data_IF_743145354153
#
_entry.id   IF_743145354153
#
_cell.length_a   1.000
_cell.length_b   1.000
_cell.length_c   1.000
_cell.angle_alpha   90.00
_cell.angle_beta   90.00
_cell.angle_gamma   90.00
#
_symmetry.space_group_name_H-M   'P 1'
#
loop_
_entity.id
_entity.type
_entity.pdbx_description
1 polymer ?
#
# COMPACT_ATOMS: atom_id res chain seq x y z
N UNK A 1 -16.86 84.52 27.68
CA UNK A 1 -15.93 83.28 26.83
C UNK A 1 -16.04 84.34 26.26
N UNK A 2 -14.60 84.67 25.71
CA UNK A 2 -13.75 85.62 25.01
C UNK A 2 -13.79 85.18 23.38
N UNK A 3 -14.20 86.25 22.50
CA UNK A 3 -14.34 85.86 20.84
C UNK A 3 -12.79 85.18 20.07
N UNK A 4 -12.11 84.80 20.92
CA UNK A 4 -10.71 84.72 20.64
C UNK A 4 -10.77 82.90 20.69
N UNK A 5 -11.31 82.29 21.76
CA UNK A 5 -11.44 81.21 22.02
C UNK A 5 -12.17 79.97 21.35
N UNK A 6 -13.27 80.95 20.97
CA UNK A 6 -14.13 80.65 19.88
C UNK A 6 -13.80 79.88 18.31
N UNK A 7 -12.62 81.69 17.65
CA UNK A 7 -11.81 81.25 16.78
C UNK A 7 -10.77 80.33 17.18
N UNK A 8 -10.37 79.85 17.88
CA UNK A 8 -9.57 78.58 18.24
C UNK A 8 -9.96 77.23 18.30
N UNK A 9 -11.30 77.17 18.66
CA UNK A 9 -12.20 75.97 18.83
C UNK A 9 -13.00 75.12 16.93
N UNK A 10 -12.86 76.54 16.45
CA UNK A 10 -13.42 76.88 14.88
C UNK A 10 -12.30 76.43 13.87
N UNK A 11 -11.10 76.50 13.97
CA UNK A 11 -9.84 76.21 13.53
C UNK A 11 -9.56 74.52 13.66
N UNK A 12 -9.40 74.17 15.09
CA UNK A 12 -8.83 73.40 15.49
C UNK A 12 -9.99 71.80 14.53
N UNK A 13 -11.08 71.87 14.41
CA UNK A 13 -12.00 70.82 14.27
C UNK A 13 -11.90 70.56 13.29
N UNK A 14 -12.14 71.20 12.03
CA UNK A 14 -11.97 70.29 10.24
C UNK A 14 -10.21 70.55 10.15
N UNK A 15 -9.12 70.49 10.82
CA UNK A 15 -8.15 70.32 10.77
C UNK A 15 -7.68 68.51 11.28
N UNK A 16 -8.84 68.61 13.09
CA UNK A 16 -8.63 66.90 13.24
C UNK A 16 -9.63 66.00 12.52
N UNK A 17 -10.50 66.33 11.50
CA UNK A 17 -11.47 65.44 10.86
C UNK A 17 -10.56 65.21 9.52
N UNK A 18 -9.68 65.75 9.06
CA UNK A 18 -8.54 65.59 7.82
C UNK A 18 -7.64 64.74 8.56
N UNK A 19 -6.97 64.79 9.45
CA UNK A 19 -5.98 63.60 10.14
C UNK A 19 -6.63 62.52 10.88
N UNK A 20 -7.91 62.54 10.81
CA UNK A 20 -8.61 61.16 11.32
C UNK A 20 -8.77 60.45 10.04
N UNK A 21 -8.82 60.91 8.22
CA UNK A 21 -9.85 60.09 7.25
C UNK A 21 -8.75 59.54 6.70
N UNK A 22 -7.13 60.00 7.24
CA UNK A 22 -6.25 59.46 6.63
C UNK A 22 -5.38 58.10 7.05
N UNK A 23 -6.11 57.57 7.95
CA UNK A 23 -5.35 56.39 8.73
C UNK A 23 -5.93 55.31 8.34
N UNK A 24 -7.28 55.22 7.30
CA UNK A 24 -7.71 54.08 7.22
C UNK A 24 -8.04 53.40 5.33
N UNK A 25 -6.92 53.81 4.69
CA UNK A 25 -6.24 53.15 3.61
C UNK A 25 -4.95 52.28 4.32
N UNK A 26 -5.74 50.96 4.62
CA UNK A 26 -5.07 49.72 4.81
C UNK A 26 -4.84 49.23 3.94
N UNK A 27 -3.55 49.54 3.23
CA UNK A 27 -3.20 48.43 1.87
C UNK A 27 -2.99 47.27 2.04
N UNK A 28 -4.19 46.56 1.53
CA UNK A 28 -4.83 45.62 1.63
C UNK A 28 -3.45 44.59 0.24
N UNK A 29 -2.86 45.35 -0.33
CA UNK A 29 -2.09 44.89 -0.90
C UNK A 29 -0.56 44.52 -0.34
N UNK A 30 -0.69 44.49 0.80
CA UNK A 30 0.93 44.83 1.55
C UNK A 30 1.32 43.24 2.07
N UNK A 31 0.27 42.42 2.15
CA UNK A 31 0.28 41.41 3.16
C UNK A 31 -0.01 40.21 1.62
N UNK A 32 0.49 40.09 0.51
CA UNK A 32 0.13 39.17 -0.33
C UNK A 32 1.83 38.98 -0.60
N UNK A 33 2.60 37.93 0.43
CA UNK A 33 3.80 37.90 0.24
C UNK A 33 3.54 36.77 -1.13
N UNK A 34 3.97 37.05 -1.90
CA UNK A 34 3.96 35.60 -3.12
C UNK A 34 4.98 34.08 -2.41
N UNK A 35 4.61 33.61 -3.05
CA UNK A 35 5.16 32.17 -3.21
C UNK A 35 6.58 32.15 -2.78
N UNK A 36 7.71 32.15 -1.69
CA UNK A 36 8.83 31.88 -1.73
C UNK A 36 9.83 31.57 -3.13
N UNK A 37 10.68 32.40 -4.00
CA UNK A 37 10.99 31.96 -5.54
C UNK A 37 11.66 30.75 -5.42
N UNK A 38 11.85 30.42 -4.20
CA UNK A 38 11.81 29.00 -4.30
C UNK A 38 11.26 27.80 -4.06
N UNK A 39 9.68 27.77 -3.74
CA UNK A 39 8.86 27.32 -3.74
C UNK A 39 7.56 27.62 -5.38
N UNK A 40 7.55 26.56 -5.65
CA UNK A 40 6.37 26.40 -6.96
C UNK A 40 5.63 26.04 -6.18
N UNK A 41 4.12 27.07 -6.39
CA UNK A 41 2.80 26.71 -5.83
C UNK A 41 2.68 25.48 -6.71
N UNK A 42 2.20 25.06 -5.50
CA UNK A 42 1.26 23.03 -6.19
C UNK A 42 0.56 23.49 -7.60
N UNK A 43 -0.07 23.95 -8.01
CA UNK A 43 -0.88 24.39 -9.25
C UNK A 43 0.01 24.47 -10.39
N UNK A 44 1.12 25.22 -10.36
CA UNK A 44 2.12 25.32 -11.32
C UNK A 44 2.66 23.82 -11.71
N UNK A 45 2.70 23.44 -10.90
CA UNK A 45 3.66 21.60 -11.30
C UNK A 45 2.36 21.14 -12.14
N UNK A 46 1.04 21.88 -12.72
CA UNK A 46 0.09 21.53 -13.60
C UNK A 46 0.19 22.29 -14.71
N UNK A 47 1.32 22.92 -15.36
CA UNK A 47 1.12 23.77 -16.10
C UNK A 47 1.65 23.14 -18.05
N UNK A 48 3.02 22.02 -17.53
CA UNK A 48 3.35 21.69 -18.40
C UNK A 48 3.13 20.42 -18.09
N UNK A 49 3.58 19.35 -19.45
CA UNK A 49 3.44 17.74 -19.40
C UNK A 49 4.47 17.12 -17.80
N UNK A 50 5.68 17.63 -18.27
CA UNK A 50 6.98 17.93 -17.44
C UNK A 50 6.80 17.78 -16.39
N UNK A 51 6.26 19.18 -15.98
CA UNK A 51 6.14 19.38 -14.71
C UNK A 51 5.37 18.64 -13.80
N UNK A 52 3.78 18.01 -14.43
CA UNK A 52 2.79 17.51 -13.98
C UNK A 52 3.45 15.71 -13.83
N UNK A 53 4.59 15.55 -14.82
CA UNK A 53 4.45 13.86 -14.20
C UNK A 53 5.72 14.02 -13.13
N UNK A 54 6.65 15.34 -13.32
CA UNK A 54 7.52 15.35 -11.71
C UNK A 54 6.03 15.31 -10.51
N UNK A 55 5.59 15.84 -10.63
CA UNK A 55 4.68 15.63 -9.12
C UNK A 55 3.77 14.17 -9.46
N UNK A 56 3.38 13.59 -10.06
CA UNK A 56 3.25 12.21 -10.14
C UNK A 56 4.13 11.20 -9.99
N UNK A 57 5.27 11.41 -10.20
CA UNK A 57 6.61 10.74 -10.05
C UNK A 57 6.57 10.84 -8.35
N UNK A 58 6.51 11.86 -7.78
CA UNK A 58 6.94 12.08 -6.26
C UNK A 58 5.72 11.46 -5.22
N UNK A 59 4.66 10.84 -6.25
CA UNK A 59 3.35 9.92 -5.64
C UNK A 59 4.37 8.45 -5.37
N UNK A 60 4.41 8.07 -6.81
CA UNK A 60 5.32 7.20 -6.22
C UNK A 60 6.75 6.73 -5.23
N UNK A 61 7.72 8.16 -5.28
CA UNK A 61 8.43 8.15 -4.44
C UNK A 61 7.97 8.17 -2.87
N UNK A 62 6.48 9.08 -2.49
CA UNK A 62 5.64 8.81 -1.73
C UNK A 62 5.62 7.65 -1.08
N UNK A 63 5.02 6.72 -2.33
CA UNK A 63 4.09 5.59 -1.89
C UNK A 63 5.43 4.47 -1.46
N UNK A 64 6.41 4.47 -1.78
CA UNK A 64 7.69 3.85 -1.58
C UNK A 64 8.00 3.67 -0.03
N UNK A 65 8.17 5.10 0.65
CA UNK A 65 8.53 5.40 2.11
C UNK A 65 9.78 5.51 1.74
N UNK A 66 10.13 5.73 3.08
CA UNK A 66 11.93 5.28 3.79
C UNK A 66 12.08 3.78 4.80
N UNK A 67 12.99 3.54 4.94
CA UNK A 67 13.46 2.54 6.08
C UNK A 67 12.55 3.02 7.74
N UNK A 68 12.30 4.36 7.72
CA UNK A 68 11.83 4.62 8.82
C UNK A 68 10.34 5.08 8.67
N UNK A 69 9.71 5.36 7.36
CA UNK A 69 8.45 5.65 7.27
C UNK A 69 7.58 4.25 6.64
N UNK A 70 6.95 3.72 7.09
CA UNK A 70 5.94 3.16 6.90
C UNK A 70 4.89 3.40 5.45
N UNK A 71 5.08 3.33 4.32
CA UNK A 71 4.19 3.80 3.30
C UNK A 71 3.29 2.00 3.23
N UNK A 72 3.35 2.37 1.39
CA UNK A 72 2.68 0.84 0.69
C UNK A 72 4.12 0.35 0.40
N UNK A 73 5.25 0.10 1.16
CA UNK A 73 6.28 -0.33 0.86
C UNK A 73 6.61 -1.45 1.95
N UNK A 74 7.49 -2.48 2.05
CA UNK A 74 8.23 -3.68 2.71
C UNK A 74 7.58 -3.15 4.22
N UNK A 75 7.86 -1.91 5.00
CA UNK A 75 7.24 -1.84 6.46
C UNK A 75 6.13 -2.17 6.73
N UNK A 76 4.77 -1.79 5.52
CA UNK A 76 3.64 -2.59 5.93
C UNK A 76 3.21 -3.59 5.69
N UNK A 77 4.36 -4.82 4.73
CA UNK A 77 4.79 -6.12 4.74
C UNK A 77 5.03 -6.87 6.14
N UNK A 78 6.22 -6.18 6.62
CA UNK A 78 6.61 -6.79 8.02
C UNK A 78 5.63 -6.67 9.52
N UNK A 79 5.00 -5.53 9.18
CA UNK A 79 4.15 -5.48 10.38
C UNK A 79 2.97 -5.86 10.28
N UNK A 80 1.86 -6.31 9.15
CA UNK A 80 1.22 -7.82 8.26
C UNK A 80 1.67 -8.65 8.65
N UNK A 81 2.97 -9.35 8.35
CA UNK A 81 3.84 -10.55 8.44
C UNK A 81 3.98 -10.95 10.15
N UNK A 82 4.28 -10.07 10.69
CA UNK A 82 4.47 -10.30 11.74
C UNK A 82 3.34 -10.59 12.69
N UNK A 83 2.05 -9.72 12.24
CA UNK A 83 0.85 -10.13 12.85
C UNK A 83 -0.03 -11.52 12.41
N UNK A 84 0.73 -12.00 11.25
CA UNK A 84 0.13 -12.95 10.80
C UNK A 84 0.77 -14.35 10.99
N UNK A 85 0.51 -14.83 10.86
CA UNK A 85 1.94 -16.64 10.92
C UNK A 85 3.25 -16.51 9.93
N UNK A 86 2.94 -15.36 9.29
CA UNK A 86 3.89 -15.34 8.13
C UNK A 86 5.82 -14.96 8.40
N UNK A 87 5.86 -14.40 9.77
CA UNK A 87 7.17 -14.07 10.24
C UNK A 87 7.14 -14.11 11.64
N UNK A 88 8.87 -14.72 11.69
CA UNK A 88 8.69 -14.82 12.98
C UNK A 88 10.17 -13.73 13.44
N UNK A 89 9.82 -13.20 14.88
CA UNK A 89 10.29 -12.15 15.81
C UNK A 89 11.36 -12.63 15.92
N UNK A 90 12.46 -12.24 16.20
CA UNK A 90 13.67 -13.10 17.13
C UNK A 90 14.52 -11.68 18.03
N UNK A 91 14.13 -10.17 17.34
CA UNK A 91 14.30 -9.24 18.23
C UNK A 91 13.21 -9.01 19.42
N UNK A 92 13.96 -7.86 20.04
CA UNK A 92 13.14 -7.17 21.65
C UNK A 92 12.78 -5.94 21.57
N UNK A 93 12.36 -5.50 20.86
CA UNK A 93 11.71 -3.97 20.18
C UNK A 93 9.94 -4.20 20.85
N UNK A 94 9.85 -3.56 22.03
CA UNK A 94 8.60 -3.71 22.32
C UNK A 94 7.32 -3.39 21.13
N UNK A 95 7.37 -2.46 20.69
CA UNK A 95 6.70 -1.89 19.38
C UNK A 95 6.18 -3.09 18.52
N UNK A 96 7.35 -4.21 18.23
CA UNK A 96 6.85 -4.66 16.88
C UNK A 96 6.97 -6.17 17.49
N UNK A 97 7.25 -6.44 19.01
CA UNK A 97 6.62 -7.81 19.88
C UNK A 97 4.93 -7.53 19.47
N UNK A 98 4.50 -6.31 20.24
CA UNK A 98 2.97 -6.18 19.86
C UNK A 98 2.38 -6.35 18.85
N UNK A 99 3.34 -6.17 17.52
CA UNK A 99 2.36 -7.21 16.34
C UNK A 99 2.78 -8.59 16.62
N UNK A 100 3.62 -8.64 17.05
CA UNK A 100 4.28 -10.25 16.65
C UNK A 100 3.29 -11.31 17.70
N UNK A 101 3.06 -10.79 18.66
CA UNK A 101 2.64 -11.34 19.81
C UNK A 101 0.71 -11.27 19.56
N UNK A 102 0.06 -10.22 18.60
CA UNK A 102 -1.30 -9.55 18.14
C UNK A 102 -1.78 -9.14 19.93
N UNK A 103 -0.56 -8.41 20.63
CA UNK A 103 -1.00 -7.49 21.54
C UNK A 103 -0.76 -5.92 21.01
N UNK A 104 -1.45 -5.10 19.89
CA UNK A 104 -1.36 -4.21 19.73
C UNK A 104 -2.02 -2.87 20.24
N UNK A 105 -1.46 -2.17 21.13
CA UNK A 105 -2.34 -0.98 21.88
C UNK A 105 -2.61 -0.08 20.72
N UNK A 106 -3.81 0.54 21.16
CA UNK A 106 -3.96 2.31 20.63
C UNK A 106 -3.03 3.04 20.00
N UNK A 107 -1.71 3.09 21.58
CA UNK A 107 -0.82 4.00 21.56
C UNK A 107 0.48 3.41 20.85
N UNK A 108 0.55 2.32 20.23
CA UNK A 108 1.35 2.06 19.50
C UNK A 108 1.89 3.08 18.48
N UNK A 109 2.99 3.55 18.35
CA UNK A 109 3.43 4.73 17.44
C UNK A 109 3.75 4.02 15.87
N UNK A 110 3.63 2.92 15.52
CA UNK A 110 4.09 2.45 14.51
C UNK A 110 2.59 2.12 13.87
N UNK A 111 1.63 1.81 14.71
CA UNK A 111 0.38 1.96 14.00
C UNK A 111 -0.04 3.17 14.25
N UNK A 112 0.07 4.68 14.61
CA UNK A 112 0.19 5.86 14.11
C UNK A 112 0.52 6.41 12.85
N UNK A 113 2.24 6.05 12.64
CA UNK A 113 2.67 6.29 11.75
C UNK A 113 2.06 5.79 10.44
N UNK A 114 1.47 4.07 10.32
CA UNK A 114 0.91 3.75 9.14
C UNK A 114 0.12 4.29 8.76
N UNK A 115 -1.12 4.63 9.96
CA UNK A 115 -2.22 5.88 9.25
C UNK A 115 -1.66 7.21 9.16
N UNK A 116 -1.28 7.73 9.58
CA UNK A 116 -0.44 8.87 9.35
C UNK A 116 -0.13 9.38 7.96
N UNK A 117 1.40 8.53 7.20
CA UNK A 117 1.69 8.50 6.49
C UNK A 117 0.94 7.75 5.49
N UNK A 118 -0.59 6.93 5.44
CA UNK A 118 -1.19 6.31 4.22
C UNK A 118 -2.55 7.77 4.26
N UNK A 119 -2.59 8.46 4.81
CA UNK A 119 -3.45 9.26 5.21
C UNK A 119 -2.72 10.32 4.03
N UNK A 120 -1.65 10.95 4.61
CA UNK A 120 -1.22 11.74 3.83
C UNK A 120 -0.34 11.83 2.42
N UNK A 121 -0.42 10.82 2.10
CA UNK A 121 -0.22 9.80 0.68
C UNK A 121 -1.84 9.96 -0.26
N UNK A 122 -2.95 9.73 0.41
CA UNK A 122 -4.00 10.21 -0.06
C UNK A 122 -4.62 11.68 -0.07
N UNK A 123 -4.01 12.67 0.97
CA UNK A 123 -3.87 14.32 0.75
C UNK A 123 -3.05 14.45 -0.88
N UNK A 124 -2.35 13.93 -0.60
CA UNK A 124 -1.21 14.36 -1.80
C UNK A 124 -1.59 13.59 -3.26
N UNK A 125 -2.16 12.38 -3.50
CA UNK A 125 -3.07 12.04 -4.72
C UNK A 125 -4.44 12.94 -4.62
N UNK A 126 -5.18 13.16 -3.65
CA UNK A 126 -6.26 14.05 -3.75
C UNK A 126 -5.79 15.13 -4.81
N UNK A 127 -5.06 16.25 -4.10
CA UNK A 127 -4.80 17.17 -4.85
C UNK A 127 -4.26 17.07 -5.64
N UNK A 128 -3.70 16.09 -6.11
CA UNK A 128 -3.03 15.72 -7.43
C UNK A 128 -3.87 15.46 -8.92
N UNK A 129 -5.14 14.68 -8.33
CA UNK A 129 -5.98 14.73 -9.31
C UNK A 129 -6.68 15.55 -9.45
N UNK A 130 -7.18 16.60 -8.34
CA UNK A 130 -7.69 17.86 -8.28
C UNK A 130 -7.11 19.20 -9.00
N UNK A 131 -5.88 18.70 -9.03
CA UNK A 131 -5.41 20.21 -10.23
C UNK A 131 -4.86 19.31 -11.87
N UNK A 132 -4.56 18.25 -12.08
CA UNK A 132 -4.68 17.32 -13.22
C UNK A 132 -6.56 17.75 -13.69
N UNK A 133 -7.78 17.14 -13.03
CA UNK A 133 -8.54 17.37 -14.10
C UNK A 133 -8.48 18.86 -13.95
N UNK A 134 -8.78 20.23 -13.07
CA UNK A 134 -8.71 21.28 -13.83
C UNK A 134 -7.90 21.93 -14.89
N UNK A 135 -6.37 21.36 -14.68
CA UNK A 135 -5.64 22.38 -15.77
C UNK A 135 -6.06 21.87 -17.18
N UNK A 136 -6.34 22.89 -17.96
CA UNK A 136 -6.47 22.94 -19.28
C UNK A 136 -5.04 23.15 -20.01
N UNK A 137 -3.69 22.90 -19.77
CA UNK A 137 -2.37 23.31 -20.36
C UNK A 137 -1.90 21.92 -21.32
N UNK A 138 -2.46 20.60 -20.26
CA UNK A 138 -1.99 19.38 -20.61
C UNK A 138 -2.14 18.67 -21.68
N UNK A 139 -1.77 17.79 -22.13
CA UNK A 139 -1.71 16.84 -23.77
C UNK A 139 -3.08 16.35 -22.78
N UNK A 140 -3.94 15.92 -23.60
CA UNK A 140 -4.95 15.37 -23.10
C UNK A 140 -4.47 13.66 -22.94
N UNK A 141 -3.98 13.30 -24.12
CA UNK A 141 -3.51 12.01 -23.66
C UNK A 141 -2.91 11.49 -22.20
N UNK A 142 -1.66 12.31 -22.00
CA UNK A 142 -0.69 12.89 -20.80
C UNK A 142 -1.81 12.92 -19.84
N UNK A 143 -2.67 13.92 -19.66
CA UNK A 143 -3.40 14.13 -18.62
C UNK A 143 -4.23 12.99 -18.05
N UNK A 144 -4.92 12.28 -18.84
CA UNK A 144 -5.87 10.85 -18.70
C UNK A 144 -4.26 9.67 -17.68
N UNK A 145 -3.78 9.45 -18.75
CA UNK A 145 -2.25 8.99 -18.19
C UNK A 145 -2.09 9.49 -16.81
N UNK A 146 -2.13 10.55 -16.36
CA UNK A 146 -1.23 10.80 -15.06
C UNK A 146 -3.03 11.10 -13.93
N UNK A 147 -3.87 11.10 -14.54
CA UNK A 147 -5.34 11.13 -13.68
C UNK A 147 -5.16 9.37 -13.27
N UNK A 148 -5.02 8.32 -14.08
CA UNK A 148 -5.10 6.81 -13.79
C UNK A 148 -3.88 6.70 -12.59
N UNK A 149 -2.88 6.89 -13.44
CA UNK A 149 -1.49 6.61 -12.21
C UNK A 149 -1.98 7.52 -10.64
N UNK A 150 -2.91 8.40 -10.60
CA UNK A 150 -2.70 9.21 -9.04
C UNK A 150 -3.90 8.83 -8.16
N UNK A 151 -5.27 7.65 -9.50
CA UNK A 151 -6.38 7.34 -9.04
C UNK A 151 -5.84 5.82 -8.58
N UNK A 152 -5.18 5.04 -9.20
CA UNK A 152 -4.36 3.85 -8.92
C UNK A 152 -4.08 4.03 -7.64
N UNK A 153 -2.78 4.91 -7.26
CA UNK A 153 -2.35 4.83 -6.23
C UNK A 153 -3.25 5.04 -5.05
N UNK A 154 -4.16 6.43 -4.80
CA UNK A 154 -4.69 6.62 -4.25
C UNK A 154 -5.80 4.95 -3.53
N UNK A 155 -6.79 4.77 -4.14
CA UNK A 155 -7.15 3.05 -4.32
C UNK A 155 -6.62 2.11 -4.14
N UNK A 156 -5.23 2.00 -4.21
CA UNK A 156 -4.25 1.06 -3.51
C UNK A 156 -3.92 1.48 -1.91
N UNK A 157 -4.13 2.78 -1.69
CA UNK A 157 -3.29 3.29 -0.57
C UNK A 157 -4.74 3.13 0.57
N UNK A 158 -6.03 3.65 -0.21
CA UNK A 158 -7.04 2.74 0.43
C UNK A 158 -7.66 1.65 1.07
N UNK A 159 -7.19 0.83 -0.24
CA UNK A 159 -7.05 -0.89 -0.16
C UNK A 159 -6.61 -1.29 1.30
N UNK A 160 -5.11 -0.63 1.60
CA UNK A 160 -4.63 -0.95 2.88
C UNK A 160 -5.17 -0.64 4.19
N UNK A 161 -5.46 0.80 3.72
CA UNK A 161 -6.58 1.59 5.33
C UNK A 161 -7.59 0.90 5.47
N UNK A 162 -8.59 0.38 4.35
CA UNK A 162 -9.65 -0.47 4.95
C UNK A 162 -9.56 -1.70 5.07
N UNK A 163 -8.41 -2.60 4.91
CA UNK A 163 -8.34 -3.93 5.41
C UNK A 163 -7.51 -3.57 6.61
N UNK A 164 -6.50 -2.92 6.97
CA UNK A 164 -6.04 -2.77 8.49
C UNK A 164 -6.98 -2.39 9.64
N UNK A 165 -7.69 -1.48 8.99
CA UNK A 165 -8.72 -1.06 10.14
C UNK A 165 -10.27 -0.93 10.00
N UNK A 166 -10.75 -1.29 9.41
CA UNK A 166 -12.14 -1.78 8.76
C UNK A 166 -12.69 -0.26 8.25
N UNK A 167 -13.73 0.37 8.97
CA UNK A 167 -13.89 1.71 8.43
C UNK A 167 -13.11 2.93 8.77
N UNK A 168 -12.77 3.82 7.81
CA UNK A 168 -12.09 4.87 7.74
C UNK A 168 -12.48 6.10 7.14
N UNK A 169 -12.15 7.23 7.76
CA UNK A 169 -12.66 8.62 6.70
C UNK A 169 -11.74 8.07 5.33
N UNK A 170 -13.04 8.56 4.75
CA UNK A 170 -12.80 8.63 3.25
C UNK A 170 -13.11 10.15 2.80
N UNK A 171 -11.48 10.28 1.87
CA UNK A 171 -11.52 11.59 1.69
C UNK A 171 -11.57 11.37 0.19
N UNK A 172 -12.11 11.91 -0.74
CA UNK A 172 -12.13 13.19 -2.05
C UNK A 172 -11.25 14.03 -2.69
N UNK A 173 -10.94 14.03 -4.08
CA UNK A 173 -10.80 15.49 -4.27
C UNK A 173 -11.78 16.84 -3.85
N UNK A 174 -12.91 16.37 -3.89
CA UNK A 174 -13.88 17.46 -3.88
C UNK A 174 -14.43 17.97 -2.29
N UNK A 175 -13.48 17.41 -1.14
CA UNK A 175 -13.24 17.73 0.15
C UNK A 175 -12.49 19.20 0.04
N UNK A 176 -12.78 20.09 -0.36
CA UNK A 176 -11.99 21.54 -0.47
C UNK A 176 -12.00 22.01 1.12
N UNK A 177 -12.71 21.90 1.96
CA UNK A 177 -12.51 22.22 3.57
C UNK A 177 -11.54 21.95 4.49
N UNK A 178 -10.59 22.24 4.15
CA UNK A 178 -9.24 21.82 5.25
C UNK A 178 -9.53 21.69 6.68
N UNK A 179 -10.62 22.59 6.79
CA UNK A 179 -11.16 21.81 8.42
C UNK A 179 -12.11 20.97 8.57
N UNK A 180 -13.08 20.90 7.90
CA UNK A 180 -14.12 19.34 7.66
C UNK A 180 -13.42 18.33 7.15
N UNK A 181 -12.55 18.34 6.29
CA UNK A 181 -11.75 17.04 6.15
C UNK A 181 -11.15 16.27 7.46
N UNK A 182 -11.02 17.55 8.19
CA UNK A 182 -9.79 17.04 9.64
C UNK A 182 -10.60 16.24 10.78
N UNK A 183 -12.11 15.87 10.20
CA UNK A 183 -12.67 16.00 11.23
C UNK A 183 -13.94 14.72 10.88
N UNK A 184 -13.71 14.50 9.68
CA UNK A 184 -14.35 13.42 9.38
C UNK A 184 -14.83 12.17 10.02
N UNK A 185 -15.82 11.60 10.32
CA UNK A 185 -16.28 10.24 11.17
C UNK A 185 -15.56 9.37 9.72
N UNK A 186 -15.61 8.11 10.32
CA UNK A 186 -14.98 7.05 9.67
C UNK A 186 -16.57 6.70 9.17
N UNK A 187 -16.81 6.11 7.61
CA UNK A 187 -17.32 5.65 6.65
C UNK A 187 -17.09 4.09 6.74
N UNK A 188 -18.11 3.73 6.27
CA UNK A 188 -18.12 2.24 6.32
C UNK A 188 -17.31 1.08 5.03
N UNK A 189 -16.72 0.05 5.48
CA UNK A 189 -16.00 -0.68 4.59
C UNK A 189 -16.47 -0.32 3.17
N UNK A 190 -17.74 -1.16 2.94
CA UNK A 190 -18.66 -0.63 2.03
C UNK A 190 -18.36 0.12 1.02
N UNK A 191 -18.74 1.62 1.55
CA UNK A 191 -18.21 3.00 0.86
C UNK A 191 -16.76 2.91 0.53
N UNK A 192 -16.21 2.57 1.42
CA UNK A 192 -14.46 2.82 0.91
C UNK A 192 -14.25 1.86 -0.04
N UNK A 193 -14.53 0.72 0.02
CA UNK A 193 -14.38 -0.87 -1.44
C UNK A 193 -15.11 0.50 -2.75
N UNK A 194 -16.41 1.08 -2.82
CA UNK A 194 -16.84 1.27 -3.54
C UNK A 194 -16.38 2.25 -4.25
N UNK A 195 -15.21 3.05 -3.63
CA UNK A 195 -14.45 4.43 -3.86
C UNK A 195 -13.30 3.90 -4.55
N UNK A 196 -12.43 2.60 -3.81
CA UNK A 196 -11.67 2.32 -4.68
C UNK A 196 -11.90 1.14 -6.19
N UNK A 197 -13.16 1.03 -6.00
CA UNK A 197 -13.25 -0.09 -7.54
C UNK A 197 -13.21 1.51 -8.35
N UNK A 198 -14.36 2.39 -8.02
CA UNK A 198 -14.37 3.82 -8.68
C UNK A 198 -13.01 4.11 -9.81
N UNK A 199 -12.20 4.36 -8.57
CA UNK A 199 -10.73 4.80 -8.78
C UNK A 199 -10.18 3.93 -9.82
N UNK A 200 -10.22 2.51 -9.32
CA UNK A 200 -9.03 1.51 -10.25
C UNK A 200 -9.63 1.48 -11.71
N UNK A 201 -11.46 1.42 -11.74
CA UNK A 201 -12.45 1.17 -13.27
C UNK A 201 -11.79 2.65 -13.88
N UNK A 202 -12.04 3.73 -13.69
CA UNK A 202 -11.61 4.75 -14.22
C UNK A 202 -9.96 4.78 -14.17
N UNK A 203 -8.48 4.22 -13.19
CA UNK A 203 -7.36 3.78 -13.91
C UNK A 203 -7.52 3.50 -15.14
N UNK A 204 -7.93 2.02 -15.28
CA UNK A 204 -8.04 0.75 -16.07
C UNK A 204 -8.45 1.19 -17.32
N UNK A 205 -9.42 2.33 -17.29
CA UNK A 205 -9.41 3.17 -18.95
C UNK A 205 -8.78 4.44 -19.06
N UNK A 206 -8.37 4.97 -18.26
CA UNK A 206 -7.18 6.08 -19.10
C UNK A 206 -6.24 5.25 -19.14
N UNK A 207 -5.60 4.49 -18.33
CA UNK A 207 -3.97 4.34 -18.65
C UNK A 207 -4.25 3.43 -19.81
N UNK A 208 -2.67 3.44 -20.05
CA UNK A 208 -2.38 2.58 -21.56
C UNK A 208 -1.87 1.36 -21.20
N UNK A 209 -1.93 0.38 -22.54
CA UNK A 209 -1.04 -0.56 -22.07
C UNK A 209 0.33 -0.71 -21.77
N UNK A 210 0.76 -0.19 -22.78
CA UNK A 210 2.68 0.14 -22.93
C UNK A 210 2.94 0.93 -21.39
N UNK A 211 3.92 0.71 -21.18
CA UNK A 211 4.36 1.25 -19.65
C UNK A 211 5.23 2.38 -19.91
N UNK A 212 5.38 3.44 -19.37
CA UNK A 212 6.44 4.39 -18.96
C UNK A 212 7.49 4.29 -18.14
N UNK A 213 8.32 4.80 -19.48
CA UNK A 213 9.82 4.30 -18.81
C UNK A 213 10.41 2.75 -19.65
N UNK A 214 11.69 2.71 -18.80
CA UNK A 214 12.22 1.56 -19.14
C UNK A 214 11.99 0.52 -18.03
N UNK A 215 11.58 0.75 -16.78
CA UNK A 215 10.98 -0.39 -15.73
C UNK A 215 9.17 -0.46 -15.59
N UNK A 216 9.06 -1.57 -15.20
CA UNK A 216 8.14 -1.75 -14.38
C UNK A 216 7.32 -0.63 -13.27
N UNK A 217 8.09 0.51 -13.12
CA UNK A 217 7.79 1.11 -12.09
C UNK A 217 6.76 2.20 -11.62
N UNK A 218 6.00 2.45 -13.03
CA UNK A 218 5.26 2.94 -13.16
C UNK A 218 4.07 2.36 -13.53
N UNK A 219 2.27 2.34 -13.09
CA UNK A 219 1.38 1.54 -13.58
C UNK A 219 1.07 1.88 -15.02
N UNK A 220 0.56 0.83 -15.61
CA UNK A 220 0.08 0.46 -16.95
C UNK A 220 -1.77 -0.43 -16.46
N UNK A 221 -2.43 -0.20 -17.71
CA UNK A 221 -3.84 -0.66 -17.64
C UNK A 221 -3.71 -1.95 -16.28
N UNK A 222 -2.25 -3.23 -17.14
CA UNK A 222 -2.71 -3.73 -16.60
C UNK A 222 -2.62 -4.27 -15.26
N UNK A 223 -1.55 -3.39 -14.12
CA UNK A 223 -1.51 -2.75 -12.93
C UNK A 223 -2.97 -2.75 -12.58
N UNK A 224 -3.29 -1.53 -13.20
CA UNK A 224 -4.97 -1.55 -12.46
C UNK A 224 -6.22 -2.38 -12.39
N UNK A 225 -6.00 -3.36 -13.59
CA UNK A 225 -6.85 -4.89 -13.80
C UNK A 225 -6.04 -5.60 -12.73
N UNK A 226 -4.63 -5.83 -12.78
CA UNK A 226 -4.53 -6.81 -11.31
C UNK A 226 -5.30 -6.65 -9.93
N UNK A 227 -4.98 -4.93 -9.43
CA UNK A 227 -5.27 -4.49 -8.64
C UNK A 227 -7.07 -4.54 -8.47
N UNK A 228 -7.86 -4.65 -9.42
CA UNK A 228 -9.27 -4.90 -9.47
C UNK A 228 -9.33 -6.27 -9.31
N UNK A 229 -8.69 -7.31 -9.59
CA UNK A 229 -9.02 -8.68 -9.54
C UNK A 229 -8.66 -8.90 -7.94
N UNK A 230 -7.49 -8.51 -7.29
CA UNK A 230 -7.70 -8.44 -5.54
C UNK A 230 -8.23 -7.66 -4.81
N UNK A 231 -9.12 -6.88 -5.14
CA UNK A 231 -9.96 -6.07 -4.49
C UNK A 231 -11.49 -6.53 -5.13
N UNK A 232 -11.51 -7.21 -6.09
CA UNK A 232 -12.50 -7.96 -5.97
C UNK A 232 -12.74 -9.66 -5.25
N UNK A 233 -11.39 -9.94 -5.49
CA UNK A 233 -11.75 -11.44 -4.24
C UNK A 233 -11.41 -10.95 -3.19
N UNK A 234 -10.57 -9.72 -2.49
CA UNK A 234 -11.30 -9.52 -0.98
C UNK A 234 -12.63 -9.07 -0.67
N UNK A 235 -13.64 -8.87 -1.66
CA UNK A 235 -15.15 -9.11 -1.19
C UNK A 235 -16.05 -9.98 -1.87
N UNK A 236 -15.10 -10.82 -2.04
CA UNK A 236 -16.38 -12.38 -2.21
C UNK A 236 -16.62 -12.18 -3.60
N UNK A 237 -16.30 -11.19 -4.34
CA UNK A 237 -16.90 -10.71 -5.62
C UNK A 237 -15.96 -11.56 -7.34
N UNK A 238 -16.17 -13.30 -6.67
CA UNK A 238 -15.65 -13.82 -7.46
C UNK A 238 -15.52 -14.02 -9.05
N UNK A 239 -16.74 -13.67 -9.60
CA UNK A 239 -16.92 -13.32 -11.06
C UNK A 239 -15.88 -12.21 -11.65
N UNK A 240 -15.86 -11.25 -10.75
CA UNK A 240 -15.12 -10.36 -11.20
C UNK A 240 -13.91 -10.53 -11.06
N UNK A 241 -13.46 -10.99 -9.97
CA UNK A 241 -12.05 -11.36 -9.60
C UNK A 241 -11.37 -12.46 -10.83
N UNK A 242 -12.45 -13.28 -11.09
CA UNK A 242 -11.75 -14.31 -12.27
C UNK A 242 -11.48 -13.23 -13.48
N UNK A 243 -12.37 -12.50 -13.89
CA UNK A 243 -12.47 -11.30 -15.12
C UNK A 243 -11.19 -10.39 -15.19
N UNK A 244 -10.93 -9.96 -14.21
CA UNK A 244 -10.00 -9.01 -14.42
C UNK A 244 -8.63 -9.32 -13.75
N UNK A 245 -8.22 -10.89 -13.49
CA UNK A 245 -6.84 -11.92 -13.33
C UNK A 245 -6.75 -12.46 -15.10
N UNK A 246 -8.38 -12.67 -15.29
CA UNK A 246 -8.17 -13.65 -16.82
C UNK A 246 -7.21 -12.06 -18.11
N UNK A 247 -7.72 -10.95 -17.66
CA UNK A 247 -7.40 -9.81 -18.56
C UNK A 247 -6.12 -10.02 -18.37
N UNK A 248 -5.28 -9.82 -17.37
CA UNK A 248 -3.75 -9.88 -16.84
C UNK A 248 -2.94 -11.00 -17.77
N UNK A 249 -4.15 -12.28 -17.36
CA UNK A 249 -3.34 -13.24 -17.85
C UNK A 249 -3.26 -13.70 -19.21
N UNK A 250 -4.32 -12.86 -20.35
CA UNK A 250 -3.76 -12.80 -21.32
C UNK A 250 -3.10 -12.08 -21.85
N UNK A 251 -2.28 -11.41 -21.35
CA UNK A 251 -1.15 -10.65 -21.82
C UNK A 251 0.47 -11.39 -22.24
N UNK A 252 0.76 -12.13 -23.02
CA UNK A 252 1.43 -13.53 -22.71
C UNK A 252 2.74 -12.42 -23.61
N UNK A 253 2.73 -12.01 -24.13
CA UNK A 253 3.50 -10.93 -24.69
C UNK A 253 4.05 -9.65 -24.06
N UNK A 254 3.55 -9.35 -22.73
CA UNK A 254 3.87 -8.67 -21.83
C UNK A 254 5.04 -9.21 -20.41
N UNK A 255 3.52 -10.64 -20.95
CA UNK A 255 4.27 -11.11 -18.63
C UNK A 255 4.33 -12.38 -18.90
N UNK A 256 5.18 -13.54 -18.32
CA UNK A 256 6.13 -14.45 -18.23
C UNK A 256 6.30 -14.94 -16.53
N UNK A 257 6.00 -16.13 -16.24
CA UNK A 257 6.30 -16.60 -15.25
C UNK A 257 8.32 -17.35 -15.21
N UNK A 258 8.95 -16.51 -14.96
CA UNK A 258 10.55 -17.41 -15.02
C UNK A 258 10.59 -18.12 -13.67
N UNK A 259 11.78 -18.48 -13.99
CA UNK A 259 12.09 -19.21 -12.40
C UNK A 259 12.09 -18.49 -11.28
N UNK A 260 12.24 -19.24 -10.05
CA UNK A 260 11.88 -18.30 -8.41
C UNK A 260 13.22 -17.85 -8.07
N UNK A 261 14.31 -18.20 -8.61
CA UNK A 261 16.40 -17.53 -8.77
C UNK A 261 15.97 -16.08 -9.66
N UNK A 262 14.57 -15.74 -10.18
CA UNK A 262 15.05 -14.72 -10.95
C UNK A 262 13.90 -13.72 -10.91
N UNK A 263 12.36 -14.41 -10.09
CA UNK A 263 11.12 -13.63 -10.01
C UNK A 263 11.05 -12.05 -9.76
N UNK A 264 12.39 -11.94 -8.79
CA UNK A 264 12.45 -10.40 -7.68
C UNK A 264 13.35 -9.62 -8.57
N UNK A 265 14.22 -9.90 -9.59
CA UNK A 265 14.75 -9.27 -10.75
C UNK A 265 14.20 -8.08 -11.04
N UNK A 266 14.29 -6.65 -11.35
CA UNK A 266 13.72 -5.57 -12.00
C UNK A 266 13.26 -5.41 -12.95
N UNK A 267 13.62 -6.65 -14.08
CA UNK A 267 13.66 -7.22 -15.52
C UNK A 267 12.56 -8.08 -15.67
N UNK A 268 12.33 -8.74 -14.08
CA UNK A 268 11.46 -10.25 -14.40
C UNK A 268 10.65 -10.12 -15.40
N UNK A 269 10.17 -11.00 -16.02
CA UNK A 269 8.54 -11.10 -16.82
C UNK A 269 7.32 -11.09 -16.00
N UNK A 270 7.69 -11.52 -14.68
CA UNK A 270 6.27 -11.92 -13.78
C UNK A 270 5.91 -10.39 -13.51
N UNK A 271 6.44 -9.24 -13.12
CA UNK A 271 6.31 -8.03 -12.47
C UNK A 271 5.50 -7.86 -13.67
N UNK A 272 4.30 -7.04 -12.90
CA UNK A 272 3.60 -6.16 -13.22
C UNK A 272 3.36 -4.69 -12.86
N UNK A 273 3.41 -4.39 -11.90
CA UNK A 273 4.13 -2.87 -10.89
C UNK A 273 5.23 -3.26 -9.81
N UNK A 274 5.63 -2.76 -9.68
CA UNK A 274 6.50 -2.10 -8.97
C UNK A 274 7.22 -0.77 -8.20
N UNK A 275 7.58 -0.83 -7.12
CA UNK A 275 7.85 0.85 -6.43
C UNK A 275 9.57 0.55 -6.87
N UNK A 276 9.68 1.61 -7.36
CA UNK A 276 11.58 1.71 -8.06
C UNK A 276 11.95 2.08 -6.59
N UNK A 277 13.28 1.91 -6.22
CA UNK A 277 14.43 2.48 -5.58
C UNK A 277 15.62 2.82 -6.17
N UNK A 278 15.81 4.46 -5.60
CA UNK A 278 16.74 5.04 -6.76
C UNK A 278 18.12 4.18 -6.49
N UNK A 279 18.39 3.36 -5.82
CA UNK A 279 20.05 2.41 -5.19
C UNK A 279 19.78 1.22 -5.94
N UNK A 280 18.72 0.58 -5.91
CA UNK A 280 18.20 -0.84 -6.58
C UNK A 280 18.28 -1.69 -5.73
N UNK A 281 18.10 -1.04 -4.26
CA UNK A 281 18.27 -1.94 -2.84
C UNK A 281 16.80 -1.97 -2.01
N UNK A 282 16.03 -2.84 -2.28
CA UNK A 282 15.12 -2.85 -1.42
C UNK A 282 14.92 -2.93 0.31
N UNK A 283 13.89 -2.22 0.90
CA UNK A 283 14.22 -2.44 2.68
C UNK A 283 13.59 -4.18 2.72
N UNK A 284 13.35 -4.81 1.95
CA UNK A 284 13.22 -6.35 1.90
C UNK A 284 14.05 -6.67 2.41
N UNK A 285 15.69 -7.03 1.56
CA UNK A 285 16.44 -7.03 1.74
C UNK A 285 17.36 -6.77 2.85
N UNK A 286 17.21 -5.42 3.38
CA UNK A 286 17.53 -5.15 4.47
C UNK A 286 17.19 -5.91 5.43
N UNK A 287 15.99 -6.05 5.86
CA UNK A 287 15.00 -6.76 7.29
C UNK A 287 15.05 -7.79 6.90
N UNK A 288 15.35 -8.58 5.94
CA UNK A 288 15.07 -10.12 5.70
C UNK A 288 16.25 -10.73 5.89
N UNK A 289 17.26 -10.35 5.16
CA UNK A 289 18.60 -10.87 5.08
C UNK A 289 19.33 -10.27 6.10
N UNK A 290 20.28 -11.94 6.93
CA UNK A 290 20.86 -11.59 7.76
C UNK A 290 22.35 -10.94 7.56
N UNK A 291 22.93 -10.22 8.69
CA UNK A 291 23.63 -9.82 8.02
C UNK A 291 25.12 -9.88 9.16
N UNK A 292 26.17 -10.64 8.72
CA UNK A 292 27.37 -11.43 9.99
C UNK A 292 27.18 -12.69 10.30
N UNK A 293 28.05 -13.04 10.32
CA UNK A 293 27.93 -14.76 10.48
C UNK A 293 27.35 -15.14 11.87
N UNK A 294 27.48 -14.50 12.70
CA UNK A 294 27.35 -14.48 14.07
C UNK A 294 26.00 -13.53 14.59
N UNK A 295 25.13 -13.02 13.63
CA UNK A 295 24.09 -12.09 13.82
C UNK A 295 22.52 -12.65 13.83
N UNK A 296 22.05 -12.91 14.92
CA UNK A 296 20.64 -13.04 15.05
C UNK A 296 19.97 -12.79 14.10
N UNK A 297 19.51 -12.88 12.83
CA UNK A 297 18.26 -12.20 11.95
C UNK A 297 17.12 -12.01 12.87
N UNK A 298 16.72 -10.82 12.47
CA UNK A 298 15.37 -10.13 13.60
C UNK A 298 14.18 -11.19 13.22
N UNK A 299 13.97 -11.04 11.86
CA UNK A 299 12.97 -11.26 11.08
C UNK A 299 13.64 -13.02 10.39
N UNK A 300 12.51 -13.81 10.59
CA UNK A 300 12.55 -15.47 9.85
C UNK A 300 11.31 -15.74 9.06
N UNK A 301 11.30 -16.85 8.26
CA UNK A 301 10.24 -17.50 7.89
C UNK A 301 10.06 -18.66 9.42
N UNK A 302 8.56 -18.53 9.81
CA UNK A 302 8.74 -19.42 10.95
C UNK A 302 8.74 -21.06 10.43
N UNK A 303 9.97 -22.05 11.68
CA UNK A 303 9.91 -23.21 11.06
C UNK A 303 8.96 -24.10 10.39
N UNK A 304 7.63 -23.99 11.29
CA UNK A 304 6.62 -24.75 10.83
C UNK A 304 6.24 -24.31 9.38
N UNK A 305 6.22 -23.32 8.88
CA UNK A 305 6.20 -22.73 7.31
C UNK A 305 7.29 -23.11 6.19
N UNK A 306 8.51 -23.36 6.85
CA UNK A 306 9.64 -23.79 6.01
C UNK A 306 9.27 -25.34 6.13
N UNK A 307 8.94 -26.28 6.95
CA UNK A 307 8.61 -27.45 7.11
C UNK A 307 7.80 -28.19 5.79
N UNK A 308 6.86 -27.07 5.63
CA UNK A 308 5.32 -27.51 4.70
C UNK A 308 5.97 -27.42 3.10
N UNK A 309 7.14 -27.08 2.93
CA UNK A 309 7.38 -26.87 1.71
C UNK A 309 7.98 -28.23 1.30
N UNK A 310 7.40 -28.54 -0.19
CA UNK A 310 7.48 -30.28 -0.88
C UNK A 310 8.99 -30.05 -0.96
N UNK A 311 9.61 -31.63 -0.60
CA UNK A 311 10.85 -32.00 -0.52
C UNK A 311 10.87 -33.41 -1.39
N UNK A 312 9.49 -34.05 -1.73
CA UNK A 312 9.50 -35.18 -2.29
C UNK A 312 7.85 -34.97 -3.39
N UNK A 313 8.28 -36.07 -4.58
CA UNK A 313 9.39 -36.74 -5.24
C UNK A 313 10.65 -35.42 -5.70
N UNK A 314 10.68 -34.07 -5.68
CA UNK A 314 11.07 -32.80 -6.04
C UNK A 314 11.14 -31.73 -5.02
N UNK A 315 12.57 -31.17 -4.54
CA UNK A 315 12.33 -30.06 -3.96
C UNK A 315 11.64 -28.62 -4.35
N UNK A 316 11.00 -28.17 -3.80
CA UNK A 316 10.20 -27.07 -4.22
C UNK A 316 11.58 -25.61 -4.46
N UNK A 317 11.55 -25.53 -5.85
CA UNK A 317 12.52 -24.57 -6.01
C UNK A 317 12.33 -23.24 -5.49
N UNK A 318 11.17 -22.53 -4.59
CA UNK A 318 10.91 -21.57 -3.75
C UNK A 318 11.70 -21.94 -2.44
N UNK A 319 11.71 -22.88 -2.37
CA UNK A 319 12.21 -23.13 -0.92
C UNK A 319 14.12 -22.97 -1.06
N UNK A 320 14.44 -23.47 -2.02
CA UNK A 320 15.88 -23.01 -2.71
C UNK A 320 16.24 -22.05 -3.25
N UNK A 321 15.25 -20.88 -3.55
CA UNK A 321 15.59 -19.80 -4.26
C UNK A 321 15.59 -18.47 -3.31
N UNK A 322 14.51 -19.10 -2.45
CA UNK A 322 13.70 -17.55 -1.47
C UNK A 322 13.92 -18.09 0.17
N UNK A 323 14.08 -18.83 0.59
CA UNK A 323 15.24 -19.29 1.57
C UNK A 323 16.24 -19.93 2.21
N UNK A 324 17.29 -19.12 3.18
CA UNK A 324 18.46 -19.35 3.23
C UNK A 324 18.60 -19.68 4.63
N UNK A 325 18.85 -20.75 4.78
CA UNK A 325 19.34 -21.28 6.28
C UNK A 325 20.31 -20.59 7.25
N UNK A 326 20.10 -20.11 8.22
CA UNK A 326 21.62 -19.51 9.08
C UNK A 326 21.71 -20.14 10.07
N UNK A 327 22.83 -20.58 10.50
CA UNK A 327 22.68 -21.63 11.98
C UNK A 327 23.72 -20.21 12.46
N UNK A 328 23.39 -20.03 13.79
CA UNK A 328 23.74 -18.84 14.77
C UNK A 328 23.40 -20.11 16.07
N UNK A 329 25.11 -20.07 16.62
CA UNK A 329 24.98 -20.97 17.94
C UNK A 329 24.57 -22.29 17.43
N UNK A 330 23.59 -23.34 18.12
CA UNK A 330 22.90 -24.52 17.56
C UNK A 330 22.03 -24.62 17.14
N UNK A 331 21.18 -23.04 17.38
CA UNK A 331 20.01 -22.78 16.06
C UNK A 331 20.12 -23.05 14.43
N UNK A 332 19.04 -22.98 14.12
CA UNK A 332 18.96 -22.61 12.41
C UNK A 332 17.61 -21.87 12.39
N UNK A 333 17.95 -20.60 12.10
CA UNK A 333 17.03 -19.90 11.49
C UNK A 333 16.82 -19.57 9.84
N UNK A 334 15.54 -19.70 9.60
CA UNK A 334 15.21 -19.76 7.95
C UNK A 334 15.25 -17.73 7.38
N UNK A 335 16.06 -17.46 6.88
CA UNK A 335 15.84 -15.86 6.57
C UNK A 335 14.97 -15.79 4.85
N UNK A 336 14.63 -14.82 4.71
CA UNK A 336 13.81 -14.91 3.47
C UNK A 336 14.76 -13.82 2.87
N UNK A 337 15.02 -14.39 1.87
CA UNK A 337 16.07 -14.08 0.47
C UNK A 337 15.35 -14.10 -0.73
N UNK A 338 13.90 -13.90 -0.74
CA UNK A 338 13.37 -13.11 -2.38
C UNK A 338 14.32 -11.87 -2.80
N UNK A 339 14.68 -10.94 -2.15
CA UNK A 339 15.44 -9.96 -1.89
C UNK A 339 16.52 -10.04 -1.90
N UNK A 340 17.59 -10.15 -2.58
CA UNK A 340 19.20 -10.57 -2.56
C UNK A 340 20.11 -9.56 -2.38
N UNK A 341 19.59 -8.26 -3.37
CA UNK A 341 20.69 -7.13 -3.29
C UNK A 341 20.41 -5.87 -2.07
N UNK A 342 21.53 -6.46 -1.01
CA UNK A 342 21.77 -5.69 -0.16
C UNK A 342 22.88 -4.68 -0.10
N UNK A 343 23.52 -4.54 -1.35
CA UNK A 343 23.98 -3.32 -1.91
C UNK A 343 24.32 -2.83 -3.04
N UNK A 344 23.95 -0.87 -3.05
CA UNK A 344 24.01 -0.48 -4.27
C UNK A 344 24.77 -1.15 -5.85
N UNK A 345 25.95 -2.11 -5.34
CA UNK A 345 26.43 -2.10 -6.63
C UNK A 345 26.11 -3.45 -7.18
N UNK A 346 25.00 -4.25 -6.56
CA UNK A 346 24.15 -5.07 -7.37
C UNK A 346 23.05 -4.76 -8.06
N UNK A 347 22.42 -3.51 -7.19
CA UNK A 347 21.28 -2.58 -7.36
C UNK A 347 20.13 -2.95 -8.32
N UNK A 348 19.86 -4.40 -8.58
CA UNK A 348 18.95 -4.81 -9.61
C UNK A 348 17.58 -5.00 -9.03
N UNK A 349 16.97 -4.45 -7.81
CA UNK A 349 16.12 -5.20 -7.18
C UNK A 349 14.83 -3.84 -6.93
N UNK A 350 13.65 -3.98 -7.40
CA UNK A 350 13.00 -3.29 -6.86
C UNK A 350 11.69 -3.44 -6.10
N UNK A 351 10.61 -2.95 -4.95
CA UNK A 351 9.52 -3.37 -4.05
C UNK A 351 8.75 -4.18 -5.48
N UNK A 352 8.58 -5.29 -5.80
CA UNK A 352 7.42 -5.98 -6.57
C UNK A 352 6.21 -5.73 -5.81
N UNK A 353 5.34 -5.50 -6.10
CA UNK A 353 3.65 -5.02 -5.60
C UNK A 353 2.64 -5.87 -6.13
N UNK A 354 2.73 -5.91 -7.53
CA UNK A 354 1.92 -6.79 -8.38
C UNK A 354 2.73 -7.51 -9.25
N UNK A 355 2.20 -9.25 -9.39
CA UNK A 355 2.89 -10.10 -9.72
C UNK A 355 2.31 -10.85 -10.42
N UNK A 356 2.77 -11.73 -11.36
CA UNK A 356 1.27 -12.76 -12.54
C UNK A 356 1.50 -13.96 -11.59
N UNK A 357 2.09 -14.40 -10.76
CA UNK A 357 1.96 -15.74 -10.15
C UNK A 357 0.78 -15.50 -8.90
N UNK A 358 0.31 -13.99 -8.26
CA UNK A 358 -0.74 -14.05 -7.79
C UNK A 358 -2.20 -13.70 -8.55
N UNK A 359 -2.10 -13.32 -9.99
CA UNK A 359 -3.04 -13.38 -10.44
C UNK A 359 -3.49 -14.95 -10.85
N UNK A 360 -2.86 -15.96 -11.36
CA UNK A 360 -2.61 -17.16 -11.39
C UNK A 360 -3.98 -17.70 -10.03
N UNK A 361 -3.30 -17.27 -9.21
CA UNK A 361 -4.06 -17.97 -7.24
C UNK A 361 -5.00 -17.46 -7.25
N UNK A 362 -4.97 -16.27 -7.79
CA UNK A 362 -6.70 -14.89 -7.71
C UNK A 362 -7.67 -15.96 -8.47
N UNK A 363 -7.49 -16.38 -9.73
CA UNK A 363 -8.03 -16.53 -10.69
C UNK A 363 -8.52 -18.57 -10.44
N UNK A 364 -7.72 -19.00 -9.67
CA UNK A 364 -7.68 -20.46 -9.16
C UNK A 364 -8.69 -20.39 -7.84
N UNK A 365 -8.79 -19.24 -7.02
CA UNK A 365 -9.80 -19.19 -5.40
C UNK A 365 -11.40 -18.67 -6.40
N UNK A 366 -10.81 -18.00 -7.38
CA UNK A 366 -12.53 -17.77 -8.03
C UNK A 366 -13.11 -18.48 -8.50
N UNK A 367 -12.12 -19.36 -9.25
CA UNK A 367 -13.07 -20.45 -10.36
C UNK A 367 -13.11 -21.38 -9.15
N UNK A 368 -12.72 -21.90 -8.31
CA UNK A 368 -12.90 -22.56 -7.09
C UNK A 368 -14.29 -22.50 -6.53
N UNK A 369 -13.81 -21.41 -6.05
CA UNK A 369 -15.69 -20.60 -5.59
C UNK A 369 -16.85 -21.07 -6.52
N UNK A 370 -16.62 -21.08 -7.96
CA UNK A 370 -17.56 -20.71 -8.82
C UNK A 370 -17.73 -22.36 -9.57
N UNK A 371 -17.43 -23.32 -8.68
CA UNK A 371 -17.69 -24.81 -9.24
C UNK A 371 -16.65 -25.05 -10.13
N UNK A 372 -15.83 -24.54 -10.93
CA UNK A 372 -14.90 -24.80 -11.60
C UNK A 372 -13.47 -25.21 -10.81
N UNK A 373 -13.14 -26.34 -11.01
CA UNK A 373 -12.19 -26.98 -10.12
C UNK A 373 -11.09 -27.51 -11.20
N UNK A 374 -11.61 -28.09 -12.16
CA UNK A 374 -10.81 -28.25 -13.41
C UNK A 374 -9.52 -26.94 -13.70
N UNK A 375 -10.54 -25.58 -14.13
CA UNK A 375 -10.16 -24.03 -13.96
C UNK A 375 -9.05 -23.89 -12.88
N UNK A 376 -9.78 -24.10 -11.82
CA UNK A 376 -8.61 -23.75 -10.73
C UNK A 376 -7.37 -24.63 -10.50
N UNK A 377 -7.34 -25.76 -10.52
CA UNK A 377 -6.57 -26.49 -10.93
C UNK A 377 -5.49 -26.59 -11.53
N UNK A 378 -6.08 -26.23 -13.07
CA UNK A 378 -4.85 -25.43 -13.88
C UNK A 378 -4.20 -23.94 -13.73
N UNK A 379 -4.71 -23.05 -12.97
CA UNK A 379 -3.82 -22.19 -12.50
C UNK A 379 -3.28 -22.25 -11.55
N UNK A 380 -3.54 -23.21 -10.49
CA UNK A 380 -2.46 -23.78 -9.63
C UNK A 380 -1.41 -24.37 -9.73
N UNK A 381 -1.43 -25.84 -10.43
CA UNK A 381 -0.25 -26.03 -11.80
C UNK A 381 0.35 -25.34 -12.21
N UNK A 382 -0.22 -24.10 -12.90
CA UNK A 382 1.42 -23.14 -13.64
C UNK A 382 1.82 -22.35 -12.32
N UNK A 383 1.39 -22.40 -11.29
CA UNK A 383 2.48 -21.97 -10.07
C UNK A 383 3.30 -22.52 -10.20
N UNK A 384 3.16 -24.27 -10.03
CA UNK A 384 3.90 -25.04 -8.61
C UNK A 384 4.54 -25.55 -9.68
N UNK A 385 4.42 -25.73 -11.58
CA UNK A 385 5.08 -26.14 -12.46
C UNK A 385 6.48 -25.23 -12.35
N UNK A 386 6.14 -23.64 -12.40
CA UNK A 386 7.55 -22.99 -12.38
C UNK A 386 8.17 -23.21 -10.81
N UNK A 387 7.47 -23.33 -10.01
CA UNK A 387 8.16 -23.92 -8.58
C UNK A 387 8.97 -25.28 -8.66
N UNK A 388 8.59 -26.01 -9.79
CA UNK A 388 9.59 -27.36 -10.12
C UNK A 388 9.00 -28.65 -9.41
N UNK A 389 7.30 -28.64 -8.95
CA UNK A 389 6.67 -29.69 -8.08
C UNK A 389 5.42 -29.99 -8.59
N UNK A 390 5.10 -30.89 -8.81
CA UNK A 390 4.31 -32.33 -9.08
C UNK A 390 2.52 -30.76 -9.07
N UNK A 391 1.72 -31.26 -9.91
CA UNK A 391 0.33 -30.60 -10.11
C UNK A 391 -0.13 -31.16 -8.64
N UNK A 392 -1.51 -30.88 -8.05
CA UNK A 392 -2.36 -30.87 -7.38
C UNK A 392 -2.90 -32.24 -8.45
N UNK A 393 -4.09 -33.11 -7.09
CA UNK A 393 -4.64 -34.53 -7.36
C UNK A 393 -5.50 -33.72 -8.44
N UNK A 394 -6.38 -34.09 -9.10
CA UNK A 394 -7.33 -34.04 -10.02
C UNK A 394 -8.52 -34.54 -9.17
N UNK A 395 -8.92 -35.40 -7.96
CA UNK A 395 -10.09 -35.62 -7.36
C UNK A 395 -10.15 -34.58 -6.28
N UNK A 396 -10.06 -33.65 -5.59
CA UNK A 396 -10.15 -32.54 -4.76
C UNK A 396 -11.38 -32.21 -4.87
N UNK A 397 -12.28 -32.08 -3.94
CA UNK A 397 -13.54 -31.54 -3.39
C UNK A 397 -13.21 -29.69 -3.33
N UNK A 398 -14.54 -28.86 -3.72
CA UNK A 398 -14.42 -27.61 -3.29
C UNK A 398 -13.47 -27.43 -2.37
N UNK A 399 -13.37 -27.52 -0.95
CA UNK A 399 -13.15 -27.56 0.37
C UNK A 399 -11.91 -27.88 0.35
N UNK A 400 -10.71 -28.94 -0.45
CA UNK A 400 -9.92 -29.21 -0.22
C UNK A 400 -8.93 -28.45 -1.66
N UNK A 401 -9.79 -28.18 -2.66
CA UNK A 401 -9.15 -27.04 -3.53
C UNK A 401 -8.62 -25.87 -2.70
N UNK A 402 -9.91 -25.49 -2.12
CA UNK A 402 -9.68 -24.50 -1.31
C UNK A 402 -8.74 -23.70 -0.44
N UNK A 403 -8.44 -25.49 0.37
CA UNK A 403 -6.70 -25.86 1.33
C UNK A 403 -5.71 -25.54 0.27
N UNK A 404 -5.53 -26.31 -0.32
CA UNK A 404 -4.76 -26.15 -1.56
C UNK A 404 -4.09 -24.66 -2.22
N UNK A 405 -5.03 -23.88 -2.19
CA UNK A 405 -5.27 -22.58 -2.70
C UNK A 405 -4.14 -21.80 -1.85
N UNK A 406 -4.82 -22.19 -0.51
CA UNK A 406 -4.93 -21.28 0.98
C UNK A 406 -3.22 -21.67 0.91
N UNK A 407 -2.63 -22.81 0.40
CA UNK A 407 -1.27 -23.85 0.69
C UNK A 407 -0.28 -22.91 0.01
N UNK A 408 -0.67 -23.04 -1.25
CA UNK A 408 0.00 -22.20 -3.04
C UNK A 408 0.73 -20.89 -1.91
N UNK A 409 -0.57 -20.17 -1.68
CA UNK A 409 -0.67 -18.57 -1.71
C UNK A 409 0.49 -18.43 -0.53
N UNK A 410 0.60 -19.20 0.68
CA UNK A 410 1.26 -19.02 1.56
C UNK A 410 2.90 -19.48 1.14
N UNK A 411 3.01 -20.22 0.41
CA UNK A 411 4.63 -20.71 -0.25
C UNK A 411 4.89 -19.69 -1.70
N UNK A 412 4.17 -19.22 -2.05
CA UNK A 412 4.21 -18.29 -3.42
C UNK A 412 4.20 -16.69 -2.64
N UNK A 413 3.31 -16.13 -1.35
CA UNK A 413 3.23 -14.87 -1.57
C UNK A 413 4.39 -14.65 -0.22
N UNK A 414 4.60 -15.31 0.62
CA UNK A 414 4.82 -15.21 1.86
C UNK A 414 6.30 -14.15 1.99
N UNK A 415 5.82 -13.20 2.71
CA UNK A 415 7.00 -11.96 3.17
C UNK A 415 6.43 -10.57 2.30
N UNK A 416 5.56 -11.08 1.34
CA UNK A 416 5.13 -9.87 0.49
C UNK A 416 3.78 -9.06 1.26
N UNK A 417 3.70 -7.68 1.06
CA UNK A 417 2.46 -7.04 1.13
C UNK A 417 1.29 -7.14 2.07
N UNK A 418 1.58 -8.23 2.80
CA UNK A 418 0.74 -8.44 3.72
C UNK A 418 -0.68 -9.76 3.57
N UNK A 419 -0.07 -10.51 2.45
CA UNK A 419 -1.19 -11.20 1.47
C UNK A 419 -1.32 -12.25 2.66
N UNK A 420 -0.47 -12.88 3.40
CA UNK A 420 -1.57 -13.81 4.62
C UNK A 420 -2.24 -12.96 5.37
N UNK A 421 -1.66 -12.30 6.16
CA UNK A 421 -2.55 -11.48 7.08
C UNK A 421 -4.15 -11.11 6.61
N UNK A 422 -4.11 -10.53 5.33
CA UNK A 422 -5.93 -10.16 4.96
C UNK A 422 -5.95 -11.78 4.10
N UNK A 423 -5.65 -12.88 3.72
CA UNK A 423 -5.77 -13.68 3.23
C UNK A 423 -6.73 -14.49 4.44
N UNK A 424 -5.99 -14.81 5.59
CA UNK A 424 -6.56 -15.46 6.57
C UNK A 424 -7.88 -14.47 7.61
N UNK A 425 -8.12 -13.33 7.01
CA UNK A 425 -8.48 -12.41 7.43
C UNK A 425 -10.00 -12.64 6.48
N UNK A 426 -9.48 -12.62 4.99
CA UNK A 426 -11.32 -12.50 4.15
C UNK A 426 -11.58 -13.66 3.94
N UNK A 427 -11.27 -14.91 4.00
CA UNK A 427 -11.63 -16.56 4.51
C UNK A 427 -11.94 -16.58 5.87
N UNK A 428 -12.17 -15.79 6.99
CA UNK A 428 -12.57 -16.38 7.95
C UNK A 428 -11.50 -17.08 8.87
N UNK A 429 -10.46 -17.12 8.31
CA UNK A 429 -9.13 -18.83 8.95
C UNK A 429 -8.36 -17.86 10.32
N UNK A 430 -8.12 -16.55 10.50
CA UNK A 430 -7.91 -15.98 11.13
C UNK A 430 -7.78 -16.51 12.52
N UNK A 431 -8.97 -17.08 13.03
CA UNK A 431 -8.68 -17.42 14.56
C UNK A 431 -8.86 -19.09 14.52
N UNK A 432 -8.47 -19.37 13.64
CA UNK A 432 -7.85 -21.12 13.46
C UNK A 432 -6.34 -21.36 13.44
N UNK A 433 -5.81 -20.52 12.93
CA UNK A 433 -4.44 -20.38 12.18
C UNK A 433 -3.69 -19.52 13.42
N UNK A 434 -4.22 -18.15 14.08
CA UNK A 434 -3.41 -17.48 14.82
C UNK A 434 -3.57 -17.82 16.39
N UNK A 435 -4.79 -18.07 16.97
CA UNK A 435 -5.15 -18.51 18.18
C UNK A 435 -4.34 -19.73 18.47
N UNK A 436 -3.43 -20.75 18.13
CA UNK A 436 -2.32 -21.74 18.44
C UNK A 436 -0.98 -21.13 18.77
N UNK A 437 -0.76 -20.05 17.61
CA UNK A 437 0.47 -19.58 17.49
C UNK A 437 0.95 -18.30 18.17
N UNK A 438 -0.31 -17.26 18.78
CA UNK A 438 0.08 -16.21 18.80
C UNK A 438 -0.74 -15.84 20.15
N UNK A 439 0.03 -15.18 21.25
CA UNK A 439 0.37 -15.48 22.83
C UNK A 439 -1.06 -14.59 22.93
N UNK A 440 -1.19 -13.33 22.60
CA UNK A 440 -2.39 -12.73 23.32
C UNK A 440 -3.60 -12.61 22.17
N UNK A 441 -3.66 -13.33 21.09
CA UNK A 441 -4.56 -13.60 20.31
C UNK A 441 -5.85 -13.08 20.83
N UNK A 442 -6.75 -12.42 20.03
CA UNK A 442 -8.13 -12.35 20.37
C UNK A 442 -9.10 -12.36 18.17
N UNK A 443 -10.24 -12.92 18.54
CA UNK A 443 -11.18 -12.23 17.55
C UNK A 443 -11.34 -11.33 17.08
N UNK A 444 -11.20 -10.49 17.81
CA UNK A 444 -11.14 -8.51 17.34
C UNK A 444 -9.75 -8.01 16.80
N UNK A 445 -9.05 -8.95 16.98
CA UNK A 445 -7.85 -8.76 16.21
C UNK A 445 -7.35 -8.48 14.84
N UNK A 446 -8.32 -9.12 13.99
CA UNK A 446 -8.77 -8.98 12.69
C UNK A 446 -8.23 -7.70 12.22
N UNK A 447 -8.50 -6.55 13.29
CA UNK A 447 -8.02 -5.30 12.66
C UNK A 447 -7.15 -4.53 13.76
N UNK A 448 -6.92 -3.55 13.20
CA UNK A 448 -5.67 -2.67 14.07
C UNK A 448 -6.20 -1.75 14.86
N UNK A 449 -5.99 -1.07 16.02
CA UNK A 449 -6.87 -0.13 16.58
C UNK A 449 -6.41 1.05 15.90
N UNK A 450 -7.68 2.05 15.81
CA UNK A 450 -7.46 3.43 15.46
C UNK A 450 -6.52 4.00 16.40
N UNK A 451 -5.40 4.71 16.16
CA UNK A 451 -4.85 5.50 16.81
C UNK A 451 -4.92 6.18 17.49
N UNK A 452 -4.63 5.88 19.03
CA UNK A 452 -5.14 7.42 20.04
C UNK A 452 -4.57 8.97 19.49
N UNK A 453 -3.85 8.87 19.07
CA UNK A 453 -3.22 10.28 18.56
C UNK A 453 -4.09 11.07 17.59
N UNK A 454 -4.59 10.20 17.00
CA UNK A 454 -6.14 10.26 15.90
C UNK A 454 -7.06 10.60 16.46
N UNK A 455 -7.51 10.11 17.41
CA UNK A 455 -8.94 9.73 17.96
C UNK A 455 -8.74 11.23 18.60
N UNK A 456 -7.36 11.43 19.56
CA UNK A 456 -7.79 12.75 20.48
C UNK A 456 -7.52 14.47 19.24
N UNK A 457 -7.00 13.74 18.22
CA UNK A 457 -7.53 15.08 17.10
C UNK A 457 -8.38 15.55 16.41
N UNK A 458 -9.25 14.48 16.28
CA UNK A 458 -10.79 14.25 15.90
C UNK A 458 -11.36 13.24 16.67
N UNK A 459 -12.35 13.55 17.33
CA UNK A 459 -13.23 12.79 18.91
C UNK A 459 -14.71 11.77 17.48
N UNK A 460 -14.37 12.13 16.58
CA UNK A 460 -15.96 11.54 15.57
C UNK A 460 -15.53 9.85 15.67
N UNK A 461 -13.61 9.91 15.74
CA UNK A 461 -13.02 8.94 15.16
C UNK A 461 -13.79 7.20 16.28
N UNK A 462 -14.51 6.30 16.18
CA UNK A 462 -14.53 5.66 17.42
C UNK A 462 -13.74 4.50 16.78
N UNK A 463 -13.17 3.61 18.41
CA UNK A 463 -12.28 2.71 18.05
C UNK A 463 -13.06 1.30 17.56
N UNK A 464 -12.07 0.43 17.25
CA UNK A 464 -12.17 -0.97 16.90
C UNK A 464 -12.82 -1.33 18.16
N UNK A 465 -13.42 -2.44 18.26
CA UNK A 465 -13.72 -3.61 19.20
C UNK A 465 -12.72 -4.43 19.48
N UNK A 466 -12.26 -4.73 20.68
CA UNK A 466 -11.46 -5.14 21.59
C UNK A 466 -10.44 -4.01 21.78
N UNK A 467 -10.45 -2.71 21.44
CA UNK A 467 -8.86 -2.11 21.86
C UNK A 467 -9.92 -1.08 22.84
N UNK A 468 -9.42 -0.41 24.31
CA UNK A 468 -9.51 0.54 24.83
C UNK A 468 -9.27 2.03 24.12
N UNK A 469 -10.37 2.71 25.11
CA UNK A 469 -10.45 3.73 24.67
C UNK A 469 -8.96 4.50 24.98
#
# INVERSE_FOLDING_TARGET
MNNEMKRFLNNIIPLSVIMGGSLLTSCAKFVELGAPPTQIEYQDGFLTDASAQSVILGLYVSATGTATNANLSSMTSLYTGLAADDLQYNGADALLVEFYTNGLLSTNGLVNNIWGNLYQLIKNTNNAVAALEASNSLTPAIKDQLIGEAKFIRAYTYLYLVNLYGDVPLYTADDSGVFESAVLPRTSTDRVYEQILSDLQDAETKLGVAYQGTFRGRVNKHAASALLARAYLYRKDYVNAELYASKVLAATDLYSMPAPSTSFTNTSGEIIFQLANINGVTTFAANYNAVGATTIPAYTLPDRHYQTFETTPEEDLRKLNWVTPKTVGDKVYYTITKYKSTSPAIGNEYHVVLRLAEQYLIRAEARANRDNLEGAKADIDAVRSRAGIEGISSDLTETQMLTAIETERLHELFGEYGHRWFDLKRTDRATAVLAPVKANWQTTDVLFPIPSAQRLANNRLTQNLGYED
#
